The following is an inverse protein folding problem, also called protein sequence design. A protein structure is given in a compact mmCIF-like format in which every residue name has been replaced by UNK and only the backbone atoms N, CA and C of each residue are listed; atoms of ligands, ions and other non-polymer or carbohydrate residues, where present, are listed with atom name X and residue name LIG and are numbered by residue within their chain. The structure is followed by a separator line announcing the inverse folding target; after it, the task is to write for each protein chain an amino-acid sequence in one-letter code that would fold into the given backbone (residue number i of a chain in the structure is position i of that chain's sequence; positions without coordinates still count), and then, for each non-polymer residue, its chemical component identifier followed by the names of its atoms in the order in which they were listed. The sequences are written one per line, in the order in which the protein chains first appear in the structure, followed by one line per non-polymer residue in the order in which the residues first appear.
data_IF_914229273337
#
_entry.id   IF_914229273337
#
_cell.length_a   1.000
_cell.length_b   1.000
_cell.length_c   1.000
_cell.angle_alpha   90.00
_cell.angle_beta   90.00
_cell.angle_gamma   90.00
#
_symmetry.space_group_name_H-M   'P 1'
#
loop_
_entity.id
_entity.type
_entity.pdbx_description
1 polymer ?
#
# COMPACT_ATOMS: atom_id res chain seq x y z
N UNK A 1 -3.84 12.17 35.58
CA UNK A 1 -3.17 13.02 33.99
C UNK A 1 -3.69 11.79 32.76
N UNK A 2 -4.12 12.05 32.34
CA UNK A 2 -4.22 11.32 30.93
C UNK A 2 -4.32 11.82 29.25
N UNK A 3 -2.85 11.53 28.38
CA UNK A 3 -3.13 12.43 27.01
C UNK A 3 -4.11 11.04 26.29
N UNK A 4 -4.36 11.56 25.45
CA UNK A 4 -5.33 11.06 23.96
C UNK A 4 -5.14 11.94 22.77
N UNK A 5 -4.67 11.20 21.55
CA UNK A 5 -4.48 11.09 20.75
C UNK A 5 -4.81 10.73 19.84
N UNK A 6 -6.06 11.49 18.68
CA UNK A 6 -6.66 11.05 17.60
C UNK A 6 -6.67 11.73 16.28
N UNK A 7 -6.67 10.41 15.23
CA UNK A 7 -5.61 11.21 14.18
C UNK A 7 -6.78 10.30 12.85
N UNK A 8 -7.12 11.46 11.99
CA UNK A 8 -8.20 10.90 11.05
C UNK A 8 -7.67 11.43 9.93
N UNK A 9 -7.48 10.66 9.04
CA UNK A 9 -7.28 10.56 7.52
C UNK A 9 -7.99 10.46 6.13
N UNK A 10 -8.99 11.23 5.69
CA UNK A 10 -10.08 10.65 4.77
C UNK A 10 -9.48 11.72 3.53
N UNK A 11 -9.04 11.35 2.23
CA UNK A 11 -8.80 11.67 1.01
C UNK A 11 -9.07 11.47 -0.32
N UNK A 12 -9.35 11.68 -0.90
CA UNK A 12 -9.68 11.32 -2.45
C UNK A 12 -8.34 11.06 -3.15
N UNK A 13 -8.48 9.85 -3.96
CA UNK A 13 -7.31 9.37 -4.97
C UNK A 13 -7.37 10.72 -5.77
N UNK A 14 -6.14 11.18 -6.62
CA UNK A 14 -5.86 11.98 -7.80
C UNK A 14 -6.79 11.02 -9.06
N UNK A 15 -6.33 9.87 -9.03
CA UNK A 15 -6.80 9.00 -10.02
C UNK A 15 -7.82 8.16 -9.33
N UNK A 16 -8.82 7.88 -9.35
CA UNK A 16 -10.10 6.93 -8.21
C UNK A 16 -10.43 5.88 -8.83
N UNK A 17 -10.66 4.60 -8.35
CA UNK A 17 -11.05 3.45 -8.74
C UNK A 17 -12.65 3.49 -9.51
N UNK A 18 -12.78 2.71 -10.29
CA UNK A 18 -14.01 2.71 -11.14
C UNK A 18 -14.68 1.46 -9.85
N UNK A 19 -15.93 1.94 -9.36
CA UNK A 19 -16.54 0.52 -8.52
C UNK A 19 -17.22 -0.69 -9.27
N UNK A 20 -17.28 -0.23 -11.31
CA UNK A 20 -17.30 -1.28 -11.55
C UNK A 20 -16.38 -2.16 -12.30
N UNK A 21 -15.09 -1.78 -11.91
CA UNK A 21 -13.99 -2.38 -11.86
C UNK A 21 -13.43 -3.59 -10.91
N UNK A 22 -14.11 -3.82 -9.68
CA UNK A 22 -13.78 -4.33 -8.69
C UNK A 22 -14.93 -5.44 -8.55
N UNK A 23 -13.90 -6.45 -8.05
CA UNK A 23 -14.27 -7.77 -8.36
C UNK A 23 -13.97 -8.86 -7.09
N UNK A 24 -14.24 -9.93 -6.88
CA UNK A 24 -14.24 -10.88 -5.50
C UNK A 24 -12.80 -11.67 -6.34
N UNK A 25 -11.79 -11.50 -5.74
CA UNK A 25 -10.58 -12.35 -6.17
C UNK A 25 -9.81 -12.74 -5.17
N UNK A 26 -8.86 -14.04 -5.09
CA UNK A 26 -8.22 -14.41 -3.83
C UNK A 26 -6.67 -13.78 -3.35
N UNK A 27 -6.80 -13.39 -2.15
CA UNK A 27 -5.68 -12.68 -1.45
C UNK A 27 -5.05 -13.55 -0.45
N UNK A 28 -3.62 -13.93 -0.78
CA UNK A 28 -3.30 -14.82 0.13
C UNK A 28 -2.69 -14.15 1.43
N UNK A 29 -2.92 -14.59 2.51
CA UNK A 29 -2.59 -13.75 3.87
C UNK A 29 -1.87 -14.77 4.55
N UNK A 30 -1.20 -14.13 5.82
CA UNK A 30 0.57 -14.80 6.03
C UNK A 30 -0.06 -15.75 7.20
N UNK A 31 -1.17 -16.02 7.74
CA UNK A 31 -1.74 -16.97 8.45
C UNK A 31 -2.73 -17.91 8.46
N UNK A 32 -3.83 -17.52 7.31
CA UNK A 32 -5.01 -17.70 6.96
C UNK A 32 -5.43 -18.38 5.33
N UNK A 33 -4.49 -19.06 4.71
CA UNK A 33 -4.12 -19.38 4.04
C UNK A 33 -4.77 -17.98 2.74
N UNK A 34 -6.16 -18.73 1.76
CA UNK A 34 -6.23 -17.94 0.73
C UNK A 34 -7.90 -17.21 1.17
N UNK A 35 -8.23 -16.08 1.23
CA UNK A 35 -9.53 -15.53 1.04
C UNK A 35 -9.69 -14.64 -0.10
N UNK A 36 -11.13 -14.87 -0.44
CA UNK A 36 -11.90 -13.94 -2.04
C UNK A 36 -11.95 -12.37 -1.10
N UNK A 37 -11.50 -11.58 -1.54
CA UNK A 37 -11.64 -10.03 -1.62
C UNK A 37 -11.85 -9.10 -2.81
N UNK A 38 -12.68 -7.93 -1.58
CA UNK A 38 -13.27 -7.18 -2.85
C UNK A 38 -11.90 -6.02 -3.44
N UNK A 39 -11.62 -6.74 -5.09
CA UNK A 39 -10.04 -6.17 -5.17
C UNK A 39 -10.54 -5.12 -6.17
N UNK A 40 -10.16 -3.64 -5.95
CA UNK A 40 -10.08 -2.62 -6.73
C UNK A 40 -9.39 -2.90 -8.11
N UNK A 41 -9.52 -1.83 -8.93
CA UNK A 41 -8.54 -1.92 -10.06
C UNK A 41 -8.78 -0.71 -10.97
N UNK A 42 -7.58 -0.49 -11.75
CA UNK A 42 -7.31 0.79 -12.47
C UNK A 42 -5.96 0.69 -13.40
N UNK A 43 -6.28 0.89 -14.14
CA UNK A 43 -5.05 1.40 -15.63
C UNK A 43 -5.07 2.48 -15.55
N UNK A 44 -3.87 3.14 -15.04
CA UNK A 44 -3.56 4.82 -15.17
C UNK A 44 -1.63 4.89 -14.92
N UNK A 45 -1.34 5.90 -15.39
CA UNK A 45 0.00 6.13 -15.11
C UNK A 45 0.51 6.48 -13.62
N UNK A 46 1.13 6.13 -13.07
CA UNK A 46 1.63 5.66 -11.86
C UNK A 46 3.32 6.24 -11.19
N UNK A 47 4.07 7.02 -10.31
CA UNK A 47 4.89 6.42 -10.13
C UNK A 47 5.50 4.95 -9.74
N UNK A 48 6.09 4.21 -10.31
CA UNK A 48 6.24 2.75 -9.98
C UNK A 48 7.93 2.64 -9.93
N UNK A 49 8.39 2.06 -9.22
CA UNK A 49 9.60 1.36 -9.05
C UNK A 49 9.74 -0.70 -8.85
N UNK A 50 10.76 -1.08 -9.26
CA UNK A 50 10.75 -2.52 -9.06
C UNK A 50 11.89 -2.56 -8.54
N UNK A 51 13.00 -2.91 -7.24
CA UNK A 51 13.97 -3.82 -7.59
C UNK A 51 13.66 -5.30 -6.50
N UNK A 52 15.23 -5.72 -6.38
CA UNK A 52 15.33 -7.10 -6.46
C UNK A 52 14.25 -7.48 -5.03
N UNK A 53 13.91 -6.26 -4.16
CA UNK A 53 13.32 -7.01 -2.48
C UNK A 53 12.15 -6.73 -2.96
N UNK A 54 11.52 -5.67 -3.51
CA UNK A 54 10.17 -5.19 -3.88
C UNK A 54 9.54 -4.15 -4.86
N UNK A 55 8.28 -4.46 -5.34
CA UNK A 55 7.63 -3.32 -5.91
C UNK A 55 6.85 -2.24 -5.15
N UNK A 56 7.04 -1.26 -5.71
CA UNK A 56 6.75 -0.01 -4.63
C UNK A 56 6.24 1.27 -6.10
N UNK A 57 4.77 1.16 -5.38
CA UNK A 57 4.10 2.06 -6.42
C UNK A 57 3.61 3.27 -5.23
N UNK A 58 3.24 4.58 -6.14
CA UNK A 58 2.70 5.60 -5.14
C UNK A 58 1.20 5.84 -6.24
N UNK A 59 0.37 6.32 -5.23
CA UNK A 59 -0.83 6.57 -5.43
C UNK A 59 -1.28 7.80 -4.84
N UNK A 60 -1.15 9.25 -5.61
CA UNK A 60 -1.76 10.74 -5.03
C UNK A 60 -2.95 10.35 -4.83
N UNK A 61 -3.01 11.35 -3.42
CA UNK A 61 -4.04 12.36 -2.93
C UNK A 61 -4.60 12.96 -3.93
N UNK A 62 -5.92 13.55 -4.10
CA UNK A 62 -5.97 15.17 -5.01
C UNK A 62 -5.32 15.84 -4.34
N UNK A 63 -5.07 17.30 -5.00
CA UNK A 63 -3.80 18.14 -4.80
C UNK A 63 -2.50 17.57 -4.64
N UNK A 64 -2.13 17.01 -4.75
CA UNK A 64 -0.58 16.60 -4.89
C UNK A 64 0.43 16.41 -3.86
N UNK A 65 -0.53 16.94 -2.60
CA UNK A 65 0.39 17.11 -1.11
C UNK A 65 0.95 16.31 -0.93
N UNK A 66 0.10 14.99 -0.87
CA UNK A 66 0.09 14.00 -0.23
C UNK A 66 -0.38 12.61 -0.92
N UNK A 67 0.59 11.42 -0.70
CA UNK A 67 0.16 10.02 -1.49
C UNK A 67 0.33 8.96 -0.68
N UNK A 68 -0.26 7.51 -1.04
CA UNK A 68 0.00 6.59 -0.48
C UNK A 68 0.99 5.98 -1.21
N UNK A 69 1.89 5.06 -0.67
CA UNK A 69 2.90 4.43 -1.45
C UNK A 69 2.73 2.58 -0.23
N UNK A 70 2.14 1.67 -1.62
CA UNK A 70 2.02 0.71 -1.53
C UNK A 70 3.50 -0.16 -2.00
N UNK A 71 3.79 -0.80 -1.06
CA UNK A 71 4.84 -1.54 -1.03
C UNK A 71 4.79 -2.90 -0.83
N UNK A 72 4.89 -3.73 -2.35
CA UNK A 72 4.64 -5.58 -2.71
C UNK A 72 6.00 -6.35 -2.16
N UNK A 73 6.27 -6.76 -1.18
CA UNK A 73 7.63 -7.48 -1.41
C UNK A 73 7.64 -8.44 -2.29
N UNK A 74 8.74 -8.77 -2.84
CA UNK A 74 8.99 -9.97 -3.94
C UNK A 74 8.66 -11.51 -3.31
N UNK A 75 8.50 -12.34 -4.01
CA UNK A 75 8.21 -13.82 -3.81
C UNK A 75 9.54 -14.43 -2.69
N UNK A 76 10.60 -13.88 -2.77
CA UNK A 76 11.73 -13.82 -2.19
C UNK A 76 12.29 -12.86 -0.38
N UNK A 77 11.11 -12.59 -0.64
CA UNK A 77 11.53 -11.06 0.71
C UNK A 77 9.68 -11.19 1.38
N UNK A 78 9.99 -10.78 2.41
CA UNK A 78 8.89 -10.37 3.46
C UNK A 78 8.60 -9.12 3.89
N UNK A 79 7.22 -8.72 4.07
CA UNK A 79 7.16 -7.70 4.99
C UNK A 79 7.89 -6.94 5.65
N UNK A 80 8.14 -8.53 6.97
CA UNK A 80 9.38 -7.84 7.96
C UNK A 80 10.60 -7.64 7.80
N UNK A 81 10.97 -8.08 6.91
CA UNK A 81 12.29 -7.44 6.21
C UNK A 81 12.52 -6.32 5.74
N UNK A 82 11.42 -5.86 5.06
CA UNK A 82 11.52 -4.63 4.55
C UNK A 82 11.48 -3.42 5.62
N UNK A 83 10.32 -3.63 6.40
CA UNK A 83 10.34 -2.48 7.66
C UNK A 83 11.73 -2.61 8.24
N UNK A 84 12.10 -3.68 8.45
CA UNK A 84 13.21 -3.81 9.45
C UNK A 84 14.79 -2.50 8.69
N UNK A 85 14.78 -2.75 7.71
CA UNK A 85 15.24 -1.96 6.74
C UNK A 85 15.14 -0.46 6.74
N UNK A 86 14.22 -0.12 7.47
CA UNK A 86 13.74 1.28 6.80
C UNK A 86 14.13 2.32 8.81
N UNK A 87 14.00 1.27 9.52
CA UNK A 87 14.12 1.58 10.95
C UNK A 87 15.57 1.80 11.30
N UNK A 88 16.66 0.70 10.62
CA UNK A 88 18.26 1.22 10.22
C UNK A 88 18.33 2.43 9.96
N UNK A 89 17.74 3.14 9.00
CA UNK A 89 17.67 4.29 8.15
C UNK A 89 17.29 5.60 8.81
N UNK A 90 16.57 5.56 10.03
CA UNK A 90 16.51 6.48 10.73
C UNK A 90 17.02 7.09 12.16
N UNK A 91 17.99 6.17 12.23
CA UNK A 91 18.98 7.00 13.05
C UNK A 91 20.53 7.17 12.69
N UNK A 92 20.75 7.60 11.17
CA UNK A 92 22.03 8.39 10.76
C UNK A 92 21.67 9.60 10.18
#
# INVERSE_FOLDING_TARGET
MVLVNALFFNASWDRPFSEGTTSMKPFHTLSQGVKDVETMETTNIFSYVNNSGAEVIELPFRGDRMAMYIILPSRSSSVDQIVEVRSKFKYN
#
